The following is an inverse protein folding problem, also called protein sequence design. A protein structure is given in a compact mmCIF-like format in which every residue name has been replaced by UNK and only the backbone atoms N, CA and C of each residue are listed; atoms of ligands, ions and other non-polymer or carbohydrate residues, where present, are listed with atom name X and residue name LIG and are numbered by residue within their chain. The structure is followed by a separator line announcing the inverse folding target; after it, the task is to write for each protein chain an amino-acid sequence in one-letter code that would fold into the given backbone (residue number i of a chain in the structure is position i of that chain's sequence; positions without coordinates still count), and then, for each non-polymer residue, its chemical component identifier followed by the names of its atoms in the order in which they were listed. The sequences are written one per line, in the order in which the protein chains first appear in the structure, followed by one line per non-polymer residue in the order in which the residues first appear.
data_IF_016720012378
#
_entry.id   IF_016720012378
#
_cell.length_a   1.000
_cell.length_b   1.000
_cell.length_c   1.000
_cell.angle_alpha   90.00
_cell.angle_beta   90.00
_cell.angle_gamma   90.00
#
_symmetry.space_group_name_H-M   'P 1'
#
loop_
_entity.id
_entity.type
_entity.pdbx_description
1 polymer ?
#
# COMPACT_ATOMS: atom_id res chain seq x y z
N UNK A 1 -0.81 -21.93 -16.63
CA UNK A 1 0.56 -21.54 -15.83
C UNK A 1 0.38 -20.16 -15.55
N UNK A 2 0.13 -19.20 -16.85
CA UNK A 2 0.06 -17.84 -17.17
C UNK A 2 -0.78 -17.47 -16.52
N UNK A 3 -1.88 -17.57 -16.94
CA UNK A 3 -3.38 -17.08 -15.94
C UNK A 3 -2.96 -17.30 -14.84
N UNK A 4 -2.56 -18.58 -13.72
CA UNK A 4 -2.39 -18.30 -12.52
C UNK A 4 -1.53 -17.31 -11.74
N UNK A 5 -0.37 -17.24 -12.61
CA UNK A 5 0.98 -16.47 -12.93
C UNK A 5 0.27 -15.07 -12.61
N UNK A 6 -0.73 -14.25 -13.25
CA UNK A 6 -1.04 -13.01 -13.31
C UNK A 6 -2.08 -13.11 -12.52
N UNK A 7 -2.31 -13.95 -12.17
CA UNK A 7 -3.79 -14.07 -10.89
C UNK A 7 -3.32 -13.44 -9.57
N UNK A 8 -1.75 -14.21 -9.07
CA UNK A 8 -0.94 -13.83 -7.96
C UNK A 8 -0.64 -12.64 -8.32
N UNK A 9 0.08 -12.15 -9.35
CA UNK A 9 0.47 -10.53 -9.20
C UNK A 9 -0.45 -9.89 -8.79
N UNK A 10 -1.62 -10.28 -8.84
CA UNK A 10 -2.87 -9.12 -8.12
C UNK A 10 -2.91 -9.49 -6.84
N UNK A 11 -2.92 -10.98 -6.61
CA UNK A 11 -3.50 -11.12 -5.53
C UNK A 11 -2.71 -12.15 -4.59
N UNK A 12 -2.32 -11.53 -2.99
CA UNK A 12 -1.26 -12.32 -2.58
C UNK A 12 -1.71 -13.54 -2.34
N UNK A 13 -3.32 -13.98 -2.60
CA UNK A 13 -4.05 -15.09 -1.37
C UNK A 13 -5.24 -15.55 -2.28
N UNK A 14 -5.38 -16.65 -2.83
CA UNK A 14 -6.96 -16.92 -4.08
C UNK A 14 -7.25 -18.18 -3.35
N UNK A 15 -8.69 -18.36 -3.31
CA UNK A 15 -9.33 -19.32 -3.11
C UNK A 15 -9.16 -19.94 -4.27
N UNK A 16 -9.60 -21.53 -4.06
CA UNK A 16 -9.31 -22.59 -5.24
C UNK A 16 -10.54 -22.30 -6.17
N UNK A 17 -12.13 -21.80 -5.82
CA UNK A 17 -12.83 -22.02 -6.72
C UNK A 17 -12.02 -20.48 -8.13
N UNK A 18 -12.17 -19.55 -7.37
CA UNK A 18 -11.06 -18.48 -7.85
C UNK A 18 -10.16 -18.54 -9.32
N UNK A 19 -9.27 -19.34 -8.58
CA UNK A 19 -8.16 -19.66 -9.79
C UNK A 19 -8.98 -20.91 -11.15
N UNK A 20 -9.73 -21.67 -10.37
CA UNK A 20 -10.43 -22.57 -11.10
C UNK A 20 -11.20 -21.90 -11.93
N UNK A 21 -12.38 -20.92 -11.60
CA UNK A 21 -13.24 -20.27 -12.10
C UNK A 21 -12.41 -19.48 -13.35
N UNK A 22 -11.42 -18.72 -13.11
CA UNK A 22 -10.46 -17.67 -13.78
C UNK A 22 -9.65 -18.81 -14.91
N UNK A 23 -9.23 -19.97 -14.63
CA UNK A 23 -8.23 -20.80 -15.81
C UNK A 23 -9.20 -21.26 -16.62
N UNK A 24 -10.81 -21.72 -16.01
CA UNK A 24 -11.89 -22.23 -16.93
C UNK A 24 -12.20 -21.14 -18.24
N UNK A 25 -12.26 -19.51 -17.24
CA UNK A 25 -12.86 -18.57 -18.54
C UNK A 25 -12.24 -18.21 -19.66
N UNK A 26 -10.30 -18.49 -19.56
CA UNK A 26 -9.18 -18.50 -20.27
C UNK A 26 -9.41 -19.68 -21.19
N UNK A 27 -9.35 -20.93 -21.04
CA UNK A 27 -9.43 -21.85 -21.49
C UNK A 27 -10.65 -22.55 -22.59
N UNK A 28 -11.61 -21.65 -22.12
CA UNK A 28 -13.10 -21.78 -23.45
C UNK A 28 -13.48 -23.04 -23.62
N UNK A 29 -13.48 -24.14 -22.64
CA UNK A 29 -14.03 -25.39 -22.75
C UNK A 29 -13.20 -26.33 -23.15
N UNK A 30 -11.97 -25.96 -23.91
CA UNK A 30 -10.97 -27.48 -24.31
C UNK A 30 -10.11 -28.52 -23.21
N UNK A 31 -10.64 -27.85 -22.22
CA UNK A 31 -10.27 -29.09 -21.14
C UNK A 31 -11.21 -29.59 -19.86
N UNK A 32 -10.88 -30.53 -19.83
CA UNK A 32 -12.22 -31.02 -18.80
C UNK A 32 -11.23 -30.99 -17.20
N UNK A 33 -12.43 -30.44 -16.58
CA UNK A 33 -12.16 -30.32 -14.74
C UNK A 33 -11.11 -30.89 -14.30
N UNK A 34 -10.66 -31.99 -14.32
CA UNK A 34 -9.72 -33.25 -13.61
C UNK A 34 -8.40 -32.88 -14.03
N UNK A 35 -8.04 -32.69 -15.32
CA UNK A 35 -7.70 -32.18 -15.77
C UNK A 35 -6.53 -31.21 -15.76
N UNK A 36 -7.57 -29.97 -15.60
CA UNK A 36 -7.10 -28.52 -15.01
C UNK A 36 -6.91 -28.68 -13.48
N UNK A 37 -7.45 -29.02 -12.81
CA UNK A 37 -7.11 -29.83 -11.50
C UNK A 37 -5.83 -29.86 -10.99
N UNK A 38 -5.38 -30.93 -11.92
CA UNK A 38 -3.87 -31.51 -12.04
C UNK A 38 -3.03 -31.20 -12.31
N UNK A 39 -3.07 -29.85 -13.17
CA UNK A 39 -2.08 -29.00 -14.06
C UNK A 39 -1.96 -28.11 -12.67
N UNK A 40 -3.00 -27.84 -12.51
CA UNK A 40 -2.92 -26.32 -11.64
C UNK A 40 -2.29 -26.69 -10.38
N UNK A 41 -2.24 -28.05 -9.71
CA UNK A 41 -1.69 -28.41 -8.54
C UNK A 41 -0.02 -28.71 -8.78
N UNK A 42 0.12 -28.85 -10.08
CA UNK A 42 1.65 -29.15 -10.50
C UNK A 42 2.21 -28.16 -10.70
N UNK A 43 1.80 -26.61 -10.49
CA UNK A 43 2.48 -25.18 -10.69
C UNK A 43 3.80 -25.33 -9.65
N UNK A 44 4.59 -25.22 -9.92
CA UNK A 44 5.57 -25.12 -9.64
C UNK A 44 5.67 -23.69 -8.26
N UNK A 45 5.99 -23.68 -6.90
CA UNK A 45 5.88 -22.66 -6.45
C UNK A 45 4.51 -22.23 -5.48
N UNK A 46 3.52 -23.19 -6.29
CA UNK A 46 2.00 -22.98 -5.47
C UNK A 46 2.11 -23.90 -4.56
N UNK A 47 1.37 -22.66 -2.91
CA UNK A 47 1.51 -23.14 -2.03
C UNK A 47 0.02 -23.48 -1.55
N UNK A 48 -0.31 -24.60 -0.92
CA UNK A 48 -1.85 -24.83 -0.61
C UNK A 48 -1.47 -24.86 0.83
N UNK A 49 -2.54 -23.42 1.22
CA UNK A 49 -2.37 -23.01 2.60
C UNK A 49 -3.47 -24.12 3.43
N UNK A 50 -3.98 -25.17 2.98
CA UNK A 50 -4.72 -26.09 3.09
C UNK A 50 -6.26 -25.87 4.19
N UNK A 51 -6.76 -24.64 4.19
CA UNK A 51 -7.73 -24.30 4.98
C UNK A 51 -8.19 -23.31 4.11
N UNK A 52 -10.44 -23.74 4.58
CA UNK A 52 -10.93 -24.31 4.50
C UNK A 52 -10.79 -25.64 3.59
N UNK A 53 -10.51 -26.94 3.81
CA UNK A 53 -10.62 -28.15 3.37
C UNK A 53 -11.11 -28.37 2.15
N UNK A 54 -12.31 -27.72 2.07
CA UNK A 54 -13.09 -28.46 0.84
C UNK A 54 -13.06 -26.86 -0.29
N UNK A 55 -12.55 -25.84 0.18
CA UNK A 55 -12.05 -24.85 -0.60
C UNK A 55 -10.87 -24.36 -0.44
N UNK A 56 -9.78 -24.72 -0.26
CA UNK A 56 -8.71 -24.39 -0.21
C UNK A 56 -7.88 -22.89 -0.40
N UNK A 57 -7.42 -21.95 0.68
CA UNK A 57 -6.60 -20.90 0.00
C UNK A 57 -5.27 -21.29 -0.71
N UNK A 58 -4.85 -20.24 -1.62
CA UNK A 58 -3.56 -20.86 -2.09
C UNK A 58 -2.64 -19.26 -2.08
N UNK A 59 -1.38 -19.57 -2.52
CA UNK A 59 -0.70 -18.60 -2.13
C UNK A 59 0.41 -18.96 -3.49
N UNK A 60 1.56 -18.02 -3.70
CA UNK A 60 2.57 -18.88 -3.92
C UNK A 60 3.96 -18.72 -3.26
N UNK A 61 5.13 -19.22 -3.48
CA UNK A 61 6.33 -19.02 -2.49
C UNK A 61 6.84 -17.59 -3.00
N UNK A 62 6.71 -16.84 -3.83
CA UNK A 62 7.02 -15.59 -4.03
C UNK A 62 6.31 -14.34 -3.43
N UNK A 63 4.93 -14.64 -3.19
CA UNK A 63 4.06 -14.19 -2.23
C UNK A 63 4.74 -14.19 -0.98
N UNK A 64 5.10 -15.23 -0.27
CA UNK A 64 5.48 -15.76 1.30
C UNK A 64 6.79 -15.13 1.16
N UNK A 65 7.94 -14.75 0.30
CA UNK A 65 8.96 -14.48 0.25
C UNK A 65 8.74 -12.57 0.40
N UNK A 66 7.99 -11.65 -0.07
CA UNK A 66 7.26 -10.81 -0.38
C UNK A 66 6.86 -10.00 1.03
N UNK A 67 6.12 -10.75 1.69
CA UNK A 67 5.05 -10.93 3.08
C UNK A 67 6.26 -10.81 3.58
N UNK A 68 7.62 -11.99 4.14
CA UNK A 68 8.28 -12.30 5.10
C UNK A 68 9.46 -10.72 4.96
N UNK A 69 9.70 -10.24 3.66
CA UNK A 69 10.53 -9.23 3.11
C UNK A 69 10.25 -8.05 4.20
N UNK A 70 8.95 -7.84 3.64
CA UNK A 70 7.70 -6.77 4.38
C UNK A 70 7.84 -6.78 6.03
N UNK A 71 7.86 -7.75 6.59
CA UNK A 71 8.12 -8.09 8.11
C UNK A 71 8.70 -7.81 8.33
N UNK A 72 10.00 -8.56 7.68
CA UNK A 72 11.51 -8.28 8.54
C UNK A 72 12.33 -6.87 8.15
N UNK A 73 11.68 -5.57 6.97
CA UNK A 73 11.94 -4.56 7.34
C UNK A 73 11.56 -3.77 8.05
N UNK A 74 10.46 -3.80 8.06
CA UNK A 74 9.33 -3.03 9.59
C UNK A 74 10.51 -3.58 10.73
N UNK A 75 10.58 -4.88 11.48
CA UNK A 75 11.29 -5.13 12.22
C UNK A 75 12.08 -4.40 12.28
N UNK A 76 13.54 -4.77 11.29
CA UNK A 76 14.75 -4.57 11.40
C UNK A 76 14.59 -2.78 11.66
N UNK A 77 13.94 -1.95 11.26
CA UNK A 77 13.92 -0.51 10.91
C UNK A 77 13.02 0.38 11.82
N UNK A 78 12.55 -0.12 12.83
CA UNK A 78 12.05 0.64 13.86
C UNK A 78 12.66 1.59 14.64
N UNK A 79 12.45 2.51 14.93
CA UNK A 79 12.99 3.87 15.94
C UNK A 79 14.46 4.09 15.33
N UNK A 80 14.51 3.79 13.57
CA UNK A 80 16.27 4.54 12.78
C UNK A 80 15.54 5.73 12.56
N UNK A 81 14.73 6.19 12.70
CA UNK A 81 14.30 8.06 11.82
C UNK A 81 14.43 9.03 13.28
N UNK A 82 14.48 10.01 12.82
CA UNK A 82 14.52 11.15 13.69
C UNK A 82 12.98 11.61 13.81
N UNK A 83 12.27 12.22 14.64
CA UNK A 83 10.56 12.64 15.00
C UNK A 83 10.94 14.22 13.32
N UNK A 84 9.46 14.53 13.45
CA UNK A 84 9.48 15.65 12.93
C UNK A 84 8.99 16.86 13.85
N UNK A 85 9.89 17.52 14.53
CA UNK A 85 9.53 18.57 15.45
C UNK A 85 8.85 20.14 15.11
N UNK A 86 7.49 19.55 15.41
CA UNK A 86 6.76 21.04 14.65
C UNK A 86 5.87 21.83 15.57
N UNK A 87 6.03 23.29 15.17
CA UNK A 87 4.96 24.14 16.54
C UNK A 87 3.85 24.47 15.67
N UNK A 88 3.57 23.48 14.86
CA UNK A 88 2.44 24.10 14.27
C UNK A 88 0.99 23.26 14.87
N UNK A 89 -0.11 23.60 15.06
CA UNK A 89 -1.14 23.25 15.88
C UNK A 89 -1.96 22.65 14.41
N UNK A 90 -2.58 21.39 14.34
CA UNK A 90 -3.33 21.13 13.62
C UNK A 90 -4.74 21.41 13.68
N UNK A 91 -5.27 21.62 12.91
CA UNK A 91 -6.49 22.79 12.87
C UNK A 91 -6.88 23.90 13.40
N UNK A 92 -5.51 24.37 13.73
CA UNK A 92 -5.52 25.52 14.05
C UNK A 92 -6.24 26.89 13.46
N UNK A 93 -6.49 26.88 12.22
CA UNK A 93 -6.66 27.90 11.41
C UNK A 93 -8.52 27.15 10.62
N UNK A 94 -8.81 25.85 11.12
CA UNK A 94 -10.30 25.51 10.95
C UNK A 94 -11.53 26.51 11.92
N UNK A 95 -12.15 26.84 10.81
CA UNK A 95 -13.14 28.06 10.96
C UNK A 95 -14.54 27.12 11.36
N UNK A 96 -15.13 25.33 11.17
CA UNK A 96 -15.81 24.92 11.61
C UNK A 96 -15.88 24.36 13.00
N UNK A 97 -16.88 23.69 13.69
CA UNK A 97 -17.01 23.22 15.10
C UNK A 97 -17.42 22.14 15.13
N UNK A 98 -16.07 21.21 14.42
CA UNK A 98 -15.70 19.89 14.43
C UNK A 98 -14.60 19.63 15.22
N UNK A 99 -15.18 18.44 15.91
CA UNK A 99 -13.97 18.06 17.19
C UNK A 99 -13.33 17.56 16.69
N UNK A 100 -11.99 17.86 16.34
CA UNK A 100 -10.55 17.16 15.39
C UNK A 100 -9.66 16.39 16.17
N UNK A 101 -9.77 16.15 17.55
CA UNK A 101 -9.17 16.00 18.58
C UNK A 101 -8.93 14.60 18.52
N UNK A 102 -9.50 13.34 17.60
CA UNK A 102 -8.59 12.63 17.27
C UNK A 102 -7.87 12.18 15.72
N UNK A 103 -7.98 13.02 14.87
CA UNK A 103 -7.68 13.25 13.90
C UNK A 103 -6.02 14.60 14.30
N UNK A 104 -5.62 15.25 15.32
CA UNK A 104 -5.03 15.70 15.83
C UNK A 104 -4.08 14.79 16.88
N UNK A 105 -4.59 13.90 17.12
CA UNK A 105 -4.01 12.50 17.96
C UNK A 105 -3.02 11.79 17.07
N UNK A 106 -3.90 11.40 16.30
CA UNK A 106 -3.35 10.60 14.75
C UNK A 106 -2.43 11.27 14.21
N UNK A 107 -2.15 12.79 14.04
CA UNK A 107 -1.23 13.67 13.47
C UNK A 107 0.28 13.51 14.16
N UNK A 108 -0.28 13.80 15.36
CA UNK A 108 0.68 13.63 16.66
C UNK A 108 1.52 12.60 16.88
N UNK A 109 0.89 11.37 16.81
CA UNK A 109 1.37 9.94 16.52
C UNK A 109 2.30 9.65 15.42
N UNK A 110 2.20 10.21 13.86
CA UNK A 110 2.38 10.22 12.93
C UNK A 110 3.72 10.92 13.19
N UNK A 111 3.75 12.16 13.62
CA UNK A 111 5.10 12.92 13.58
C UNK A 111 5.69 13.39 14.26
N UNK A 112 5.65 11.99 15.42
CA UNK A 112 6.71 12.10 16.85
C UNK A 112 7.45 10.08 16.42
N UNK A 113 6.55 9.73 15.14
CA UNK A 113 7.31 8.43 15.23
C UNK A 113 8.39 8.73 14.69
N UNK A 114 9.75 7.41 14.96
CA UNK A 114 10.64 7.14 14.42
C UNK A 114 10.93 5.89 13.39
N UNK A 115 9.85 5.72 13.31
CA UNK A 115 9.91 4.75 12.32
C UNK A 115 9.31 5.03 10.59
N UNK A 116 10.24 4.33 9.64
CA UNK A 116 10.44 4.50 8.50
C UNK A 116 9.17 4.38 7.50
N UNK A 117 8.42 3.46 8.36
CA UNK A 117 6.89 2.99 7.82
C UNK A 117 5.77 3.04 8.97
N UNK A 118 4.76 4.10 8.47
CA UNK A 118 3.83 3.85 8.86
C UNK A 118 1.90 3.70 8.62
N UNK A 119 1.17 3.31 9.41
CA UNK A 119 -0.30 2.94 8.64
C UNK A 119 -0.95 3.87 9.24
N UNK A 120 -1.75 4.58 8.40
CA UNK A 120 -3.08 5.51 9.26
C UNK A 120 -4.34 4.97 8.66
N UNK A 121 -5.15 4.07 9.21
CA UNK A 121 -6.00 3.12 8.88
C UNK A 121 -7.57 4.46 9.40
N UNK A 122 -8.42 4.53 8.49
CA UNK A 122 -9.61 5.42 8.89
C UNK A 122 -10.74 4.84 8.06
N UNK A 123 -12.14 4.39 8.90
CA UNK A 123 -13.17 4.39 8.08
C UNK A 123 -13.58 5.21 6.60
N UNK A 124 -14.16 4.84 5.94
CA UNK A 124 -14.43 5.68 4.66
C UNK A 124 -15.35 7.12 5.40
N UNK A 125 -15.41 8.29 4.96
CA UNK A 125 -16.08 9.36 5.69
C UNK A 125 -15.77 10.17 7.15
N UNK A 126 -14.44 9.49 7.22
CA UNK A 126 -13.30 9.81 8.95
C UNK A 126 -12.78 11.07 8.77
N UNK A 127 -12.81 11.93 7.80
CA UNK A 127 -11.92 12.77 7.46
C UNK A 127 -10.58 13.03 7.13
N UNK A 128 -10.12 11.64 6.31
CA UNK A 128 -8.39 11.04 5.94
C UNK A 128 -8.20 12.12 5.29
N UNK A 129 -8.45 12.92 4.06
CA UNK A 129 -8.21 13.65 3.41
C UNK A 129 -7.92 14.89 4.40
N UNK A 130 -8.80 15.45 4.96
CA UNK A 130 -8.60 16.52 6.07
C UNK A 130 -7.50 16.52 6.66
N UNK A 131 -7.19 15.38 7.36
CA UNK A 131 -5.90 14.73 7.91
C UNK A 131 -4.68 14.97 7.68
N UNK A 132 -4.59 14.35 6.53
CA UNK A 132 -3.37 14.32 5.52
C UNK A 132 -2.79 15.60 4.90
N UNK A 133 -3.78 16.41 4.66
CA UNK A 133 -3.64 17.76 4.31
C UNK A 133 -3.39 18.68 5.78
N UNK A 134 -3.76 18.98 6.57
CA UNK A 134 -3.24 18.65 8.15
C UNK A 134 -1.45 18.21 8.35
N UNK A 135 -1.80 17.28 8.41
CA UNK A 135 -0.29 16.40 8.53
C UNK A 135 0.87 16.81 8.03
N UNK A 136 0.72 17.37 6.39
CA UNK A 136 1.49 17.50 5.49
C UNK A 136 2.05 19.03 5.85
N UNK A 137 0.98 20.04 6.58
CA UNK A 137 1.24 20.81 7.06
C UNK A 137 2.34 21.05 7.90
N UNK A 138 2.12 19.99 9.18
CA UNK A 138 2.98 19.68 10.18
C UNK A 138 4.45 19.01 9.91
N UNK A 139 4.18 18.16 8.35
CA UNK A 139 5.86 17.80 8.07
C UNK A 139 6.46 18.80 7.42
N UNK A 140 5.37 19.95 6.92
CA UNK A 140 6.35 21.57 6.16
C UNK A 140 7.43 21.90 7.10
N UNK A 141 6.21 22.40 8.44
CA UNK A 141 6.70 23.24 9.72
C UNK A 141 7.90 22.49 10.15
N UNK A 142 7.74 21.38 10.19
CA UNK A 142 8.88 20.19 10.44
C UNK A 142 9.89 19.87 9.59
N UNK A 143 9.97 20.78 8.49
CA UNK A 143 11.24 20.58 7.55
C UNK A 143 11.38 19.39 6.98
N UNK A 144 10.19 18.93 6.63
CA UNK A 144 9.87 18.37 5.42
C UNK A 144 9.66 18.70 4.58
N UNK A 145 10.74 18.99 3.19
CA UNK A 145 10.86 20.27 2.12
C UNK A 145 9.59 19.32 0.80
N UNK A 146 9.97 17.97 0.80
CA UNK A 146 9.37 17.00 -0.48
C UNK A 146 8.26 16.19 0.03
N UNK A 147 7.06 16.13 0.36
CA UNK A 147 5.90 14.91 0.12
C UNK A 147 5.34 14.63 -0.91
N UNK A 148 5.12 13.82 -1.30
CA UNK A 148 4.52 13.02 -2.91
C UNK A 148 3.57 11.85 -2.07
N UNK A 149 2.58 12.43 -2.92
CA UNK A 149 1.23 11.86 -2.54
C UNK A 149 0.91 10.44 -3.81
N UNK A 150 0.95 9.53 -3.50
CA UNK A 150 0.97 8.28 -4.60
C UNK A 150 -0.83 7.71 -4.44
N UNK A 151 -1.21 7.44 -5.45
CA UNK A 151 -2.31 6.53 -5.23
C UNK A 151 -2.64 5.09 -6.08
N UNK A 152 -3.42 4.33 -6.25
CA UNK A 152 -3.48 2.79 -6.78
C UNK A 152 -4.03 3.00 -8.23
N UNK A 153 -4.85 3.98 -8.35
CA UNK A 153 -5.67 4.52 -9.36
C UNK A 153 -5.76 6.36 -10.05
N UNK A 154 -6.02 5.92 -11.53
CA UNK A 154 -6.18 7.76 -11.97
C UNK A 154 -7.27 8.13 -10.99
N UNK A 155 -8.53 7.48 -10.68
CA UNK A 155 -9.67 8.30 -9.88
C UNK A 155 -9.57 8.40 -8.83
N UNK A 156 -8.61 7.93 -8.22
CA UNK A 156 -8.43 8.26 -7.01
C UNK A 156 -7.03 9.37 -6.93
N UNK A 157 -5.90 9.15 -7.69
CA UNK A 157 -4.93 10.52 -8.09
C UNK A 157 -6.01 11.94 -8.91
N UNK A 158 -7.09 11.92 -9.62
CA UNK A 158 -8.08 12.93 -9.42
C UNK A 158 -9.07 13.43 -8.45
N UNK A 159 -9.13 12.46 -7.50
CA UNK A 159 -9.65 12.85 -6.28
C UNK A 159 -8.60 13.65 -5.47
N UNK A 160 -7.41 13.32 -5.57
CA UNK A 160 -6.22 13.95 -4.37
C UNK A 160 -6.07 15.11 -5.02
N UNK A 161 -5.88 15.15 -6.51
CA UNK A 161 -5.76 16.64 -6.97
C UNK A 161 -6.75 17.74 -7.15
N UNK A 162 -7.86 17.27 -6.48
CA UNK A 162 -9.32 18.24 -6.61
C UNK A 162 -9.06 18.70 -4.80
N UNK A 163 -8.34 18.22 -4.29
CA UNK A 163 -8.17 18.01 -2.86
C UNK A 163 -7.20 18.91 -2.28
N UNK A 164 -6.51 19.17 -3.42
CA UNK A 164 -4.79 20.58 -3.33
C UNK A 164 -3.54 19.21 -3.64
N UNK A 165 -4.06 18.23 -3.67
CA UNK A 165 -2.47 17.32 -3.60
C UNK A 165 -2.21 17.37 -5.55
N UNK A 166 -1.66 18.95 -6.00
CA UNK A 166 -1.25 18.35 -7.10
C UNK A 166 -0.53 17.53 -7.59
N UNK A 167 1.17 17.38 -7.14
CA UNK A 167 1.90 16.56 -7.65
C UNK A 167 0.95 14.77 -7.20
N UNK A 168 -0.03 14.39 -7.13
CA UNK A 168 -0.48 13.16 -6.43
C UNK A 168 -0.08 11.84 -8.14
N UNK A 169 0.57 11.06 -8.34
CA UNK A 169 0.33 10.20 -9.35
C UNK A 169 0.22 8.50 -8.59
N UNK A 170 0.18 7.89 -10.10
CA UNK A 170 -0.59 6.56 -9.76
C UNK A 170 0.82 5.52 -9.41
N UNK A 171 0.66 4.58 -8.01
CA UNK A 171 1.33 3.64 -8.17
C UNK A 171 2.67 3.45 -8.83
N UNK A 172 1.82 2.63 -10.28
CA UNK A 172 2.18 2.24 -11.25
C UNK A 172 3.45 3.63 -11.99
N UNK A 173 2.75 4.72 -11.97
CA UNK A 173 3.70 5.99 -12.64
C UNK A 173 4.85 5.86 -11.63
N UNK A 174 4.81 6.26 -10.71
CA UNK A 174 5.53 6.34 -9.35
C UNK A 174 6.84 5.00 -9.66
N UNK A 175 6.36 3.88 -9.67
CA UNK A 175 7.61 2.86 -9.53
C UNK A 175 7.99 2.80 -10.70
N UNK A 176 7.33 2.81 -12.36
CA UNK A 176 8.24 2.87 -13.59
C UNK A 176 8.80 4.13 -13.69
N UNK A 177 8.93 5.16 -13.24
CA UNK A 177 9.80 6.76 -13.46
C UNK A 177 10.87 6.42 -12.70
N UNK A 178 11.68 5.69 -12.69
CA UNK A 178 13.28 5.97 -11.74
C UNK A 178 14.02 6.85 -12.03
N UNK A 179 14.21 7.44 -13.01
CA UNK A 179 14.77 8.28 -13.41
C UNK A 179 14.22 9.87 -13.17
N UNK A 180 12.94 9.65 -12.45
CA UNK A 180 12.37 11.06 -11.78
C UNK A 180 11.85 10.85 -10.15
N UNK A 181 12.59 9.85 -9.75
CA UNK A 181 12.04 9.70 -8.04
C UNK A 181 12.53 11.00 -7.21
N UNK A 182 11.86 11.23 -6.21
CA UNK A 182 11.75 12.04 -5.15
C UNK A 182 13.68 12.06 -4.38
N UNK A 183 13.82 13.62 -4.13
CA UNK A 183 15.39 13.46 -3.72
C UNK A 183 15.40 12.68 -2.24
N UNK A 184 16.39 11.62 -2.10
CA UNK A 184 16.73 10.97 -0.86
C UNK A 184 15.97 11.48 0.54
N UNK A 185 15.36 11.37 1.44
CA UNK A 185 15.13 11.69 3.05
C UNK A 185 13.45 12.53 2.66
N UNK A 186 12.76 11.67 0.94
CA UNK A 186 11.54 12.64 0.92
C UNK A 186 10.53 11.86 1.99
N UNK A 187 9.29 12.24 2.18
CA UNK A 187 8.04 11.87 2.66
C UNK A 187 6.88 11.31 1.43
N UNK A 188 6.54 10.03 1.57
CA UNK A 188 5.67 9.26 0.97
C UNK A 188 4.39 8.98 1.70
N UNK A 189 3.34 9.43 0.87
CA UNK A 189 2.02 9.22 1.30
C UNK A 189 1.24 8.35 0.29
N UNK A 190 0.94 7.16 0.48
CA UNK A 190 0.44 6.03 -0.08
C UNK A 190 -1.17 5.87 0.01
N UNK A 191 -2.26 6.61 -0.54
CA UNK A 191 -3.77 6.86 0.03
C UNK A 191 -4.54 5.01 -0.81
N UNK A 192 -5.37 5.40 -0.56
CA UNK A 192 -6.17 3.79 -0.70
C UNK A 192 -5.23 2.34 -0.77
N UNK A 193 -3.93 2.27 -0.03
CA UNK A 193 -3.07 1.40 0.19
C UNK A 193 -3.37 -0.01 -0.10
N UNK A 194 -4.57 -0.09 0.60
CA UNK A 194 -5.54 -1.77 0.56
C UNK A 194 -5.58 -2.28 -1.15
N UNK A 195 -5.88 -1.18 -1.82
CA UNK A 195 -5.84 -1.47 -3.10
C UNK A 195 -4.96 -1.73 -4.15
N UNK A 196 -3.27 -1.99 -3.31
CA UNK A 196 -2.35 -1.98 -4.25
C UNK A 196 -2.30 -3.66 -4.00
N UNK A 197 -1.43 -4.09 -4.81
CA UNK A 197 -0.93 -5.72 -4.91
C UNK A 197 0.32 -5.43 -4.12
N UNK A 198 0.61 -6.69 -3.27
CA UNK A 198 1.78 -7.56 -2.53
C UNK A 198 3.00 -6.98 -3.37
N UNK A 199 3.22 -7.20 -4.34
CA UNK A 199 4.04 -6.39 -5.73
C UNK A 199 4.52 -5.41 -5.13
N UNK A 200 3.75 -4.61 -5.91
CA UNK A 200 3.91 -3.04 -5.54
C UNK A 200 3.97 -2.74 -4.32
N UNK A 201 3.63 -3.07 -3.46
CA UNK A 201 4.22 -2.67 -1.82
C UNK A 201 5.28 -2.91 -1.69
N UNK A 202 5.76 -4.53 -1.63
CA UNK A 202 6.94 -4.90 -1.50
C UNK A 202 7.92 -3.96 -2.15
N UNK A 203 8.09 -3.45 -3.78
CA UNK A 203 8.80 -2.79 -4.39
C UNK A 203 8.79 -1.22 -3.62
N UNK A 204 7.64 -0.59 -3.39
CA UNK A 204 7.63 0.52 -2.76
C UNK A 204 8.53 0.20 -1.27
N UNK A 205 8.10 -0.22 -0.62
CA UNK A 205 9.00 -0.74 0.75
C UNK A 205 10.12 -0.79 -0.01
N UNK A 206 11.37 -1.42 -0.70
CA UNK A 206 12.47 -1.48 -1.33
C UNK A 206 12.85 -0.50 -1.84
N UNK A 207 12.13 0.34 -2.68
CA UNK A 207 12.13 1.74 -2.84
C UNK A 207 12.58 2.69 -2.01
N UNK A 208 11.48 2.87 -0.92
CA UNK A 208 11.87 3.48 0.07
C UNK A 208 12.87 3.53 0.72
N UNK A 209 13.46 2.08 1.11
CA UNK A 209 14.63 1.43 1.74
C UNK A 209 15.72 2.16 1.30
N UNK A 210 16.26 2.42 -0.06
CA UNK A 210 17.15 2.53 -0.95
C UNK A 210 17.28 4.32 -1.11
N UNK A 211 16.29 5.09 -0.49
CA UNK A 211 16.43 6.58 -1.25
C UNK A 211 16.26 7.02 0.21
N UNK A 212 15.74 6.51 1.49
CA UNK A 212 16.02 7.14 2.35
C UNK A 212 14.42 7.22 3.36
N UNK A 213 13.06 6.74 1.98
CA UNK A 213 12.05 7.70 2.11
C UNK A 213 11.51 7.17 3.74
N UNK A 214 10.26 7.99 3.89
CA UNK A 214 9.66 7.57 5.17
C UNK A 214 8.11 7.42 4.48
N UNK A 215 7.82 6.26 4.50
CA UNK A 215 6.14 5.98 4.03
C UNK A 215 5.21 5.96 4.89
N UNK A 216 4.05 6.64 4.32
CA UNK A 216 2.60 6.80 5.38
C UNK A 216 1.64 5.51 4.25
N UNK A 217 1.22 4.30 4.87
CA UNK A 217 0.35 3.74 3.91
C UNK A 217 -1.30 4.43 4.75
N UNK A 218 -2.10 4.50 3.60
CA UNK A 218 -3.17 5.36 4.07
C UNK A 218 -4.50 4.07 3.97
N UNK A 219 -5.65 3.81 4.50
CA UNK A 219 -6.25 3.26 3.93
C UNK A 219 -7.73 2.87 4.56
N UNK A 220 -8.50 1.83 4.25
CA UNK A 220 -9.69 1.20 5.12
C UNK A 220 -9.17 0.14 6.16
#
# INVERSE_FOLDING_TARGET
RKVVEQLFERNGVLRWDAILAEVQNQNLGETDLETLHAAIEKIPGLVNLGKPAVNPYFTTEENIERENYCIDIVNQTKGVCNDFASDYIPFSEAEDTFDHSAQIEVIDQIVQSKDPFAVFRGVAGAGKTSTLQELCKCLKKGGVINIHVVAPTNSAVDVLRSENFESAQTMAMFLQNKDKLPPKGSYLIIDESGLNSLRQGTEMMKLAMENEYRVLFVGD
#
